data_IF_034889200492
#
_entry.id   IF_034889200492
#
_cell.length_a   1.000
_cell.length_b   1.000
_cell.length_c   1.000
_cell.angle_alpha   90.00
_cell.angle_beta   90.00
_cell.angle_gamma   90.00
#
_symmetry.space_group_name_H-M   'P 1'
#
loop_
_entity.id
_entity.type
_entity.pdbx_description
1 polymer ?
#
# COMPACT_ATOMS: atom_id res chain seq x y z
N UNK A 1 6.09 -19.15 11.14
CA UNK A 1 5.20 -18.51 11.12
C UNK A 1 5.26 -18.63 12.82
N UNK A 2 5.29 -17.43 13.70
CA UNK A 2 5.63 -16.86 15.07
C UNK A 2 4.41 -17.80 15.69
N UNK A 3 3.12 -18.06 15.21
CA UNK A 3 2.11 -18.40 15.36
C UNK A 3 1.89 -19.99 15.65
N UNK A 4 2.35 -20.36 14.67
CA UNK A 4 2.17 -21.95 14.19
C UNK A 4 3.43 -22.93 14.52
N UNK A 5 4.62 -22.23 14.49
CA UNK A 5 6.01 -22.72 14.89
C UNK A 5 6.06 -23.92 13.86
N UNK A 6 5.79 -24.02 12.71
CA UNK A 6 5.71 -24.23 11.24
C UNK A 6 6.30 -23.31 10.31
N UNK A 7 7.44 -23.89 9.22
CA UNK A 7 7.86 -22.92 8.25
C UNK A 7 7.04 -22.89 7.21
N UNK A 8 5.73 -21.39 7.55
CA UNK A 8 5.01 -21.28 6.90
C UNK A 8 4.84 -19.82 6.44
N UNK A 9 4.23 -19.37 5.35
CA UNK A 9 4.58 -17.99 5.19
C UNK A 9 4.09 -17.37 6.31
N UNK A 10 3.91 -16.19 6.34
CA UNK A 10 3.48 -15.46 7.48
C UNK A 10 2.50 -14.79 7.01
N UNK A 11 2.06 -14.71 5.66
CA UNK A 11 1.20 -14.03 4.83
C UNK A 11 0.04 -15.32 4.14
N UNK A 12 0.50 -16.37 4.82
CA UNK A 12 -0.11 -17.51 4.30
C UNK A 12 -0.07 -17.79 2.62
N UNK A 13 0.93 -17.75 1.93
CA UNK A 13 1.37 -18.25 0.41
C UNK A 13 1.72 -19.45 0.53
N UNK A 14 1.59 -20.24 -0.41
CA UNK A 14 0.76 -19.99 -1.89
C UNK A 14 -0.89 -19.73 -1.35
N UNK A 15 -1.50 -19.24 -2.02
CA UNK A 15 -2.60 -18.87 -1.87
C UNK A 15 -3.26 -19.73 -3.14
N UNK A 16 -4.58 -20.06 -2.35
CA UNK A 16 -5.78 -21.02 -3.01
C UNK A 16 -6.14 -19.81 -4.25
N UNK A 17 -6.98 -20.80 -5.50
CA UNK A 17 -7.22 -19.94 -6.46
C UNK A 17 -8.61 -19.99 -5.77
N UNK A 18 -9.19 -18.80 -6.77
CA UNK A 18 -10.74 -18.33 -6.79
C UNK A 18 -11.24 -18.09 -7.96
N UNK A 19 -12.41 -18.33 -8.69
CA UNK A 19 -12.80 -18.20 -9.54
C UNK A 19 -13.65 -16.82 -9.90
N UNK A 20 -13.63 -16.34 -8.54
CA UNK A 20 -14.61 -14.76 -9.07
C UNK A 20 -13.88 -14.27 -7.48
N UNK A 21 -13.47 -12.78 -7.81
CA UNK A 21 -13.32 -11.57 -6.24
C UNK A 21 -14.54 -11.69 -5.03
N UNK A 22 -14.57 -12.41 -4.04
CA UNK A 22 -15.47 -12.34 -3.15
C UNK A 22 -14.93 -11.86 -1.99
N UNK A 23 -15.81 -10.89 -1.01
CA UNK A 23 -15.47 -10.52 0.58
C UNK A 23 -15.79 -11.69 1.72
N UNK A 24 -15.13 -12.31 2.03
CA UNK A 24 -15.35 -13.16 3.41
C UNK A 24 -15.37 -12.95 4.49
N UNK A 25 -16.07 -13.12 5.13
CA UNK A 25 -16.03 -12.42 6.68
C UNK A 25 -15.46 -13.29 7.64
N UNK A 26 -14.51 -12.98 8.19
CA UNK A 26 -14.15 -14.16 9.65
C UNK A 26 -15.48 -14.35 10.51
N UNK A 27 -14.87 -14.96 11.72
CA UNK A 27 -15.56 -15.15 12.95
C UNK A 27 -15.82 -14.35 14.35
N UNK A 28 -14.93 -12.92 13.33
CA UNK A 28 -14.85 -11.96 14.41
C UNK A 28 -15.56 -10.51 13.33
N UNK A 29 -16.36 -10.99 12.40
CA UNK A 29 -16.85 -9.99 11.39
C UNK A 29 -15.87 -9.21 10.73
N UNK A 30 -14.55 -9.27 10.75
CA UNK A 30 -13.91 -9.00 9.97
C UNK A 30 -13.34 -9.44 8.32
N UNK A 31 -14.16 -8.38 7.35
CA UNK A 31 -14.02 -8.75 6.05
C UNK A 31 -12.45 -9.05 5.46
N UNK A 32 -12.45 -9.86 4.54
CA UNK A 32 -10.91 -9.92 3.74
C UNK A 32 -11.96 -10.20 2.34
N UNK A 33 -11.00 -9.66 1.86
CA UNK A 33 -11.17 -9.70 0.44
C UNK A 33 -10.19 -10.47 -0.15
N UNK A 34 -10.87 -11.69 -0.53
CA UNK A 34 -10.27 -12.70 -1.68
C UNK A 34 -10.34 -12.21 -3.25
N UNK A 35 -9.32 -12.03 -3.85
CA UNK A 35 -9.23 -11.75 -5.29
C UNK A 35 -9.29 -13.18 -6.26
N UNK A 36 -10.03 -12.95 -7.14
CA UNK A 36 -9.90 -13.99 -8.25
C UNK A 36 -8.18 -14.24 -8.95
N UNK A 37 -7.89 -15.50 -8.97
CA UNK A 37 -6.42 -15.46 -9.22
C UNK A 37 -6.48 -16.70 -10.40
N UNK A 38 -5.98 -16.24 -11.54
CA UNK A 38 -6.38 -17.49 -13.13
C UNK A 38 -5.11 -18.36 -13.28
N UNK A 39 -4.27 -18.09 -12.17
CA UNK A 39 -2.73 -18.49 -12.46
C UNK A 39 -2.56 -19.51 -11.25
N UNK A 40 -2.56 -20.40 -11.23
CA UNK A 40 -2.13 -22.17 -10.33
C UNK A 40 -0.19 -21.31 -10.10
N UNK A 41 0.65 -21.38 -10.72
CA UNK A 41 1.94 -21.05 -10.98
C UNK A 41 2.50 -20.23 -10.51
N UNK A 42 1.51 -18.95 -10.58
CA UNK A 42 2.38 -17.47 -10.14
C UNK A 42 1.98 -17.55 -8.50
N UNK A 43 2.10 -18.17 -7.24
CA UNK A 43 1.67 -18.04 -6.43
C UNK A 43 3.19 -18.62 -6.02
N UNK A 44 3.35 -19.97 -6.20
CA UNK A 44 5.27 -20.29 -6.29
C UNK A 44 5.92 -19.66 -6.71
N UNK A 45 5.99 -19.33 -7.84
CA UNK A 45 6.89 -19.36 -8.19
C UNK A 45 7.50 -17.50 -8.47
N UNK A 46 6.17 -16.85 -7.99
CA UNK A 46 6.51 -15.47 -8.08
C UNK A 46 6.31 -14.45 -6.12
N UNK A 47 6.23 -15.93 -5.28
CA UNK A 47 5.79 -15.64 -3.80
C UNK A 47 6.28 -14.34 -3.57
N UNK A 48 8.05 -13.81 -3.10
CA UNK A 48 8.91 -13.27 -2.51
C UNK A 48 7.71 -11.76 -3.38
N UNK A 49 8.05 -11.67 -4.86
CA UNK A 49 7.46 -10.20 -5.73
C UNK A 49 6.12 -10.04 -5.48
N UNK A 50 5.13 -11.21 -5.29
CA UNK A 50 3.45 -11.20 -4.64
C UNK A 50 3.47 -10.48 -3.10
N UNK A 51 4.29 -10.97 -2.23
CA UNK A 51 4.50 -10.73 -0.70
C UNK A 51 4.93 -9.23 -0.88
N UNK A 52 5.86 -8.83 -1.47
CA UNK A 52 6.35 -7.63 -1.56
C UNK A 52 5.48 -6.82 -2.19
N UNK A 53 4.18 -7.07 -3.27
CA UNK A 53 3.68 -5.68 -3.72
C UNK A 53 1.87 -5.82 -2.90
N UNK A 54 2.10 -6.98 -2.30
CA UNK A 54 0.75 -6.85 -0.81
C UNK A 54 1.55 -6.07 0.18
N UNK A 55 2.15 -6.19 1.00
CA UNK A 55 3.21 -5.77 1.52
C UNK A 55 2.90 -4.02 1.80
N UNK A 56 2.57 -3.66 0.80
CA UNK A 56 3.39 -2.38 0.22
C UNK A 56 1.79 -1.77 -0.33
N UNK A 57 0.58 -2.57 -0.56
CA UNK A 57 -0.75 -2.16 -1.03
C UNK A 57 -1.74 -2.81 0.18
N UNK A 58 -1.88 -1.71 1.11
CA UNK A 58 -3.42 -2.20 2.07
C UNK A 58 -4.51 -2.58 1.28
N UNK A 59 -4.59 -3.59 1.29
CA UNK A 59 -6.06 -4.07 0.06
C UNK A 59 -7.21 -4.20 1.13
N UNK A 60 -7.71 -3.15 1.96
CA UNK A 60 -8.99 -3.67 2.79
C UNK A 60 -10.31 -3.07 2.49
N UNK A 61 -11.20 -3.83 1.88
CA UNK A 61 -12.59 -3.49 2.39
C UNK A 61 -13.89 -2.78 3.19
N UNK A 62 -13.44 -1.41 2.41
CA UNK A 62 -14.32 -0.23 3.03
C UNK A 62 -15.57 -1.24 3.44
N UNK A 63 -16.25 -1.72 4.25
CA UNK A 63 -17.72 -1.43 3.87
C UNK A 63 -18.60 -0.87 5.11
N UNK A 64 -18.60 0.15 5.50
CA UNK A 64 -19.22 1.25 6.58
C UNK A 64 -17.95 2.54 6.37
N UNK A 65 -19.10 3.86 7.16
CA UNK A 65 -18.47 4.75 6.89
C UNK A 65 -17.31 4.88 8.21
N UNK A 66 -17.82 4.05 9.23
CA UNK A 66 -16.61 3.98 10.05
C UNK A 66 -15.34 3.58 10.01
N UNK A 67 -15.32 2.40 9.52
CA UNK A 67 -14.50 1.78 8.69
C UNK A 67 -13.44 2.47 7.39
N UNK A 68 -14.73 3.21 6.51
CA UNK A 68 -13.52 4.55 5.96
C UNK A 68 -12.84 5.72 6.60
N UNK A 69 -13.41 6.33 7.79
CA UNK A 69 -13.12 6.89 8.76
C UNK A 69 -11.82 6.65 9.30
N UNK A 70 -11.63 5.45 9.97
CA UNK A 70 -10.67 4.75 10.69
C UNK A 70 -9.60 4.60 9.73
N UNK A 71 -9.79 4.08 8.56
CA UNK A 71 -8.76 4.35 7.31
C UNK A 71 -7.99 5.52 7.13
N UNK A 72 -8.42 6.50 6.65
CA UNK A 72 -8.41 7.39 6.24
C UNK A 72 -7.55 8.28 7.65
N UNK A 73 -7.85 8.39 9.11
CA UNK A 73 -7.43 8.79 9.83
C UNK A 73 -6.10 8.07 10.47
N UNK A 74 -5.90 6.53 10.11
CA UNK A 74 -4.90 6.15 10.47
C UNK A 74 -3.73 6.25 9.50
N UNK A 75 -4.17 6.36 7.97
CA UNK A 75 -2.90 7.40 7.22
C UNK A 75 -2.80 9.05 7.35
N UNK A 76 -3.77 9.39 7.98
CA UNK A 76 -3.31 11.06 7.90
C UNK A 76 -2.88 10.97 9.37
N UNK A 77 -2.74 10.01 10.32
CA UNK A 77 -1.54 10.41 11.36
C UNK A 77 -0.61 9.75 11.49
N UNK A 78 -0.68 8.76 10.11
CA UNK A 78 0.89 8.60 9.56
C UNK A 78 1.77 9.50 9.11
N UNK A 79 0.94 11.00 8.74
CA UNK A 79 2.22 11.94 8.71
C UNK A 79 3.53 11.95 8.82
N UNK A 80 4.31 11.66 7.95
CA UNK A 80 5.13 12.19 8.19
C UNK A 80 6.07 12.89 9.59
N UNK A 81 6.72 13.00 10.19
CA UNK A 81 6.85 13.94 11.27
C UNK A 81 7.68 15.07 10.16
N UNK A 82 7.36 16.17 10.38
CA UNK A 82 8.33 17.48 9.68
C UNK A 82 9.57 16.96 9.63
N UNK A 83 9.83 16.61 9.04
CA UNK A 83 11.34 16.08 8.64
C UNK A 83 12.14 17.25 8.17
N UNK A 84 12.84 18.68 9.29
CA UNK A 84 13.73 19.71 9.43
C UNK A 84 14.08 19.51 7.89
N UNK A 85 14.68 18.29 7.25
CA UNK A 85 15.66 18.36 5.70
C UNK A 85 14.53 18.78 4.66
N UNK A 86 13.07 18.17 4.47
CA UNK A 86 12.12 18.20 4.09
C UNK A 86 11.87 19.57 3.52
N UNK A 87 11.55 20.71 4.41
CA UNK A 87 11.60 21.93 4.74
C UNK A 87 12.18 22.60 3.99
N UNK A 88 13.40 22.18 4.51
CA UNK A 88 14.78 22.68 3.81
C UNK A 88 14.68 22.78 2.55
N UNK A 89 14.86 21.64 1.99
CA UNK A 89 14.93 20.95 0.44
C UNK A 89 13.68 22.31 -0.26
N UNK A 90 12.31 22.37 0.36
CA UNK A 90 11.56 22.59 -0.21
C UNK A 90 11.89 23.84 0.29
N UNK A 91 12.13 24.97 1.03
CA UNK A 91 12.59 26.56 0.93
C UNK A 91 13.79 26.62 0.14
N UNK A 92 14.48 25.96 -0.38
CA UNK A 92 15.86 26.02 -0.98
C UNK A 92 15.20 25.74 -2.53
N UNK A 93 14.30 24.88 -3.01
CA UNK A 93 13.75 24.79 -3.54
C UNK A 93 13.05 26.09 -4.36
N UNK A 94 12.07 26.62 -3.53
CA UNK A 94 11.52 27.71 -3.50
C UNK A 94 12.55 29.10 -3.65
N UNK A 95 13.22 29.49 -2.96
CA UNK A 95 14.60 29.79 -3.05
C UNK A 95 15.03 30.15 -4.07
N UNK A 96 15.28 29.13 -4.51
CA UNK A 96 16.23 29.05 -6.20
C UNK A 96 15.24 29.28 -7.42
N UNK A 97 13.65 28.98 -7.14
CA UNK A 97 12.76 29.10 -8.41
C UNK A 97 12.57 30.55 -7.94
N UNK A 98 13.32 31.29 -7.42
CA UNK A 98 12.69 32.89 -6.65
C UNK A 98 13.63 33.91 -7.34
N UNK A 99 14.91 33.14 -7.76
CA UNK A 99 15.96 33.93 -7.97
C UNK A 99 16.20 33.39 -9.97
N UNK A 100 15.72 32.35 -10.40
CA UNK A 100 15.88 31.62 -11.59
C UNK A 100 14.96 33.12 -12.06
N UNK A 101 15.46 34.01 -12.30
CA UNK A 101 14.67 35.12 -13.54
C UNK A 101 14.19 34.19 -15.05
N UNK A 102 13.47 34.45 -15.58
CA UNK A 102 12.63 33.77 -16.28
C UNK A 102 13.48 33.49 -17.56
N UNK A 103 13.95 31.93 -17.88
CA UNK A 103 14.61 31.39 -18.97
C UNK A 103 13.30 31.32 -19.95
N UNK A 104 12.52 32.34 -20.99
CA UNK A 104 11.57 32.42 -22.14
C UNK A 104 12.21 33.61 -22.97
N UNK A 105 13.13 33.09 -23.27
CA UNK A 105 13.90 33.73 -24.13
C UNK A 105 14.44 33.17 -24.86
N UNK A 106 13.71 31.79 -25.37
CA UNK A 106 14.23 30.92 -26.27
C UNK A 106 13.30 30.32 -26.75
N UNK A 107 11.92 31.38 -27.63
CA UNK A 107 11.05 30.87 -28.68
C UNK A 107 10.89 32.35 -29.42
N UNK A 108 11.81 32.42 -30.42
CA UNK A 108 11.88 32.86 -31.80
C UNK A 108 12.12 32.37 -32.69
#
# INVERSE_FOLDING_TARGET
NKNTKLEECQFGYPKELHDSTIIQFNKHNNPKLLLHCNDLLLNPYCHIQLQGWRANVDKKPIISLHAALSYIAKYVAKSEPRLAAFNEMFTTGIYNAKFDKPALKSIQ
#
